data_IF_702877238500
#
_entry.id   IF_702877238500
#
_cell.length_a   1.000
_cell.length_b   1.000
_cell.length_c   1.000
_cell.angle_alpha   90.00
_cell.angle_beta   90.00
_cell.angle_gamma   90.00
#
_symmetry.space_group_name_H-M   'P 1'
#
loop_
_entity.id
_entity.type
_entity.pdbx_description
1 polymer ?
#
# COMPACT_ATOMS: atom_id res chain seq x y z
N UNK A 1 -61.07 29.80 21.67
CA UNK A 1 -61.35 29.17 20.45
C UNK A 1 -60.79 28.20 19.90
N UNK A 2 -61.18 26.86 19.95
CA UNK A 2 -60.25 25.39 19.29
C UNK A 2 -59.13 24.94 19.50
N UNK A 3 -59.13 23.95 20.36
CA UNK A 3 -59.33 22.31 20.29
C UNK A 3 -57.89 22.21 19.47
N UNK A 4 -57.11 21.37 20.05
CA UNK A 4 -56.79 19.54 19.90
C UNK A 4 -56.99 19.25 18.74
N UNK A 5 -55.49 18.26 18.51
CA UNK A 5 -56.06 17.11 17.48
C UNK A 5 -54.50 16.04 17.23
N UNK A 6 -54.59 15.27 18.43
CA UNK A 6 -54.24 14.41 17.96
C UNK A 6 -52.44 13.67 17.54
N UNK A 7 -51.51 13.24 17.97
CA UNK A 7 -51.48 11.94 18.53
C UNK A 7 -51.88 10.68 17.64
N UNK A 8 -50.67 9.85 17.38
CA UNK A 8 -51.19 8.77 17.14
C UNK A 8 -49.15 8.54 17.32
N UNK A 9 -49.03 7.39 18.33
CA UNK A 9 -49.14 5.78 18.51
C UNK A 9 -47.93 5.57 17.69
N UNK A 10 -47.00 4.76 18.07
CA UNK A 10 -46.57 3.60 19.01
C UNK A 10 -46.65 2.42 17.46
N UNK A 11 -45.28 1.75 16.81
CA UNK A 11 -45.21 1.17 15.95
C UNK A 11 -43.52 0.57 16.28
N UNK A 12 -43.81 0.11 17.51
CA UNK A 12 -42.49 -0.61 18.04
C UNK A 12 -42.32 -2.62 17.37
N UNK A 13 -41.54 -2.33 16.09
CA UNK A 13 -41.71 -3.21 15.43
C UNK A 13 -39.92 -3.79 15.44
N UNK A 14 -39.79 -4.18 16.88
CA UNK A 14 -38.66 -5.07 17.10
C UNK A 14 -38.62 -6.31 16.23
N UNK A 15 -38.10 -6.13 14.92
CA UNK A 15 -37.45 -7.39 14.42
C UNK A 15 -36.40 -8.13 15.04
N UNK A 16 -35.93 -8.47 15.79
CA UNK A 16 -34.85 -9.98 15.88
C UNK A 16 -34.52 -10.51 15.05
N UNK A 17 -34.24 -10.18 13.81
CA UNK A 17 -33.80 -11.45 12.94
C UNK A 17 -32.42 -11.76 13.38
N UNK A 18 -32.42 -13.08 13.95
CA UNK A 18 -31.04 -14.48 14.17
C UNK A 18 -29.73 -13.69 13.52
N UNK A 19 -29.28 -14.07 14.33
CA UNK A 19 -28.00 -14.18 14.14
C UNK A 19 -27.76 -15.86 13.21
N UNK A 20 -27.24 -15.65 11.96
CA UNK A 20 -26.37 -17.08 11.38
C UNK A 20 -25.47 -16.74 10.30
N UNK A 21 -24.43 -15.96 10.06
CA UNK A 21 -23.58 -15.85 8.90
C UNK A 21 -22.32 -15.69 9.80
N UNK A 22 -22.34 -16.05 10.80
CA UNK A 22 -20.93 -16.57 11.64
C UNK A 22 -20.61 -17.76 11.41
N UNK A 23 -20.31 -18.14 10.12
CA UNK A 23 -20.11 -19.38 9.06
C UNK A 23 -19.03 -19.33 7.92
N UNK A 24 -18.14 -19.18 7.74
CA UNK A 24 -17.11 -19.13 6.73
C UNK A 24 -15.80 -19.20 7.17
N UNK A 25 -14.83 -19.93 7.81
CA UNK A 25 -13.72 -20.58 7.88
C UNK A 25 -13.34 -22.04 8.75
N UNK A 26 -14.39 -21.75 10.17
CA UNK A 26 -13.61 -22.74 10.76
C UNK A 26 -14.35 -24.38 10.62
N UNK A 27 -14.91 -24.49 8.86
CA UNK A 27 -14.81 -25.95 8.47
C UNK A 27 -14.06 -26.00 7.02
N UNK A 28 -12.93 -25.38 7.14
CA UNK A 28 -11.74 -25.64 6.08
C UNK A 28 -11.05 -26.91 6.66
N UNK A 29 -10.47 -27.78 6.25
CA UNK A 29 -9.82 -28.57 6.85
C UNK A 29 -8.26 -28.20 6.70
N UNK A 30 -7.63 -28.31 8.26
CA UNK A 30 -6.17 -27.84 8.92
C UNK A 30 -5.29 -28.29 7.70
N UNK A 31 -5.62 -28.97 6.21
CA UNK A 31 -4.76 -29.01 5.81
C UNK A 31 -4.57 -28.31 4.49
N UNK A 32 -5.98 -27.87 4.11
CA UNK A 32 -6.22 -26.80 2.83
C UNK A 32 -5.52 -25.31 3.56
N UNK A 33 -5.06 -24.70 4.57
CA UNK A 33 -4.56 -23.88 4.88
C UNK A 33 -2.72 -24.19 5.03
N UNK A 34 -2.17 -25.33 4.52
CA UNK A 34 -0.61 -25.55 4.23
C UNK A 34 0.17 -25.42 2.43
N UNK A 35 -1.29 -25.66 1.78
CA UNK A 35 -0.45 -25.38 0.22
C UNK A 35 -1.06 -23.99 -0.59
N UNK A 36 -2.28 -23.02 0.78
CA UNK A 36 -2.14 -21.67 0.23
C UNK A 36 -0.92 -20.83 0.46
N UNK A 37 0.30 -20.78 0.09
CA UNK A 37 1.18 -20.08 -0.07
C UNK A 37 0.86 -18.96 -0.67
N UNK A 38 -0.42 -19.16 -1.41
CA UNK A 38 -1.23 -18.45 -2.02
C UNK A 38 -0.73 -16.65 -2.40
N UNK A 39 0.58 -16.80 -2.28
CA UNK A 39 1.78 -16.14 -2.95
C UNK A 39 1.59 -16.78 -4.87
N UNK A 40 0.24 -16.30 -5.52
CA UNK A 40 0.08 -16.50 -6.70
C UNK A 40 1.37 -15.74 -7.14
N UNK A 41 2.50 -16.26 -8.41
CA UNK A 41 3.39 -16.03 -8.91
C UNK A 41 3.40 -15.06 -9.74
N UNK A 42 2.31 -13.85 -9.00
CA UNK A 42 2.94 -12.62 -9.55
C UNK A 42 4.20 -11.81 -10.43
N UNK A 43 5.36 -12.10 -9.84
CA UNK A 43 7.04 -12.54 -10.56
C UNK A 43 7.09 -13.12 -11.94
N UNK A 44 6.30 -14.27 -11.94
CA UNK A 44 6.46 -15.09 -12.98
C UNK A 44 5.15 -14.41 -14.15
N UNK A 45 4.81 -14.16 -13.61
CA UNK A 45 3.02 -13.18 -14.23
C UNK A 45 4.04 -11.87 -14.95
N UNK A 46 4.50 -11.36 -14.24
CA UNK A 46 5.01 -9.83 -14.61
C UNK A 46 6.39 -10.49 -15.31
N UNK A 47 7.27 -11.62 -15.13
CA UNK A 47 8.22 -11.74 -16.35
C UNK A 47 7.85 -12.15 -17.67
N UNK A 48 6.75 -12.88 -17.36
CA UNK A 48 6.23 -13.74 -18.90
C UNK A 48 4.94 -12.32 -19.56
N UNK A 49 5.42 -10.84 -18.91
CA UNK A 49 4.22 -10.08 -19.45
C UNK A 49 3.32 -10.29 -19.60
N UNK A 50 2.49 -10.91 -18.48
CA UNK A 50 0.99 -11.30 -18.67
C UNK A 50 0.48 -10.67 -17.81
N UNK A 51 0.28 -9.17 -17.94
CA UNK A 51 -0.14 -8.47 -17.42
C UNK A 51 -1.79 -8.17 -16.99
N UNK A 52 -2.31 -8.62 -17.90
CA UNK A 52 -4.10 -8.50 -17.74
C UNK A 52 -4.29 -9.94 -16.49
N UNK A 53 -3.65 -10.93 -16.46
CA UNK A 53 -3.90 -11.62 -15.24
C UNK A 53 -3.21 -11.81 -14.32
N UNK A 54 -2.16 -10.78 -13.53
CA UNK A 54 -1.33 -9.91 -13.20
C UNK A 54 -2.18 -8.78 -12.38
N UNK A 55 -3.47 -8.17 -13.50
CA UNK A 55 -4.12 -7.16 -12.97
C UNK A 55 -4.96 -7.77 -11.96
N UNK A 56 -6.44 -8.80 -12.23
CA UNK A 56 -6.54 -9.53 -11.95
C UNK A 56 -6.67 -10.18 -11.09
N UNK A 57 -5.38 -10.20 -10.42
CA UNK A 57 -5.21 -11.08 -9.57
C UNK A 57 -5.04 -9.62 -8.25
N UNK A 58 -4.59 -9.27 -8.52
CA UNK A 58 -4.24 -7.91 -7.37
C UNK A 58 -5.38 -6.91 -7.43
N UNK A 59 -6.29 -6.93 -8.54
CA UNK A 59 -7.60 -6.06 -8.37
C UNK A 59 -8.17 -6.74 -7.56
N UNK A 60 -8.44 -8.21 -7.63
CA UNK A 60 -9.57 -8.77 -6.29
C UNK A 60 -8.57 -9.11 -5.15
N UNK A 61 -7.62 -8.72 -4.91
CA UNK A 61 -6.77 -8.33 -3.41
C UNK A 61 -7.32 -7.20 -2.76
N UNK A 62 -6.80 -6.38 -3.82
CA UNK A 62 -7.54 -4.40 -3.49
C UNK A 62 -9.13 -4.61 -3.01
N UNK A 63 -9.77 -5.20 -3.80
CA UNK A 63 -11.32 -5.44 -3.64
C UNK A 63 -11.56 -5.93 -2.00
N UNK A 64 -11.08 -7.37 -1.95
CA UNK A 64 -11.20 -7.76 -0.75
C UNK A 64 -10.88 -6.87 0.69
N UNK A 65 -9.84 -6.09 0.14
CA UNK A 65 -9.28 -4.99 1.13
C UNK A 65 -10.63 -3.99 1.74
N UNK A 66 -10.35 -3.62 0.21
CA UNK A 66 -11.26 -2.50 0.36
C UNK A 66 -13.08 -2.54 0.99
N UNK A 67 -13.52 -3.61 0.53
CA UNK A 67 -14.56 -4.27 1.02
C UNK A 67 -14.42 -4.72 2.90
N UNK A 68 -13.36 -4.85 3.65
CA UNK A 68 -13.41 -5.13 5.23
C UNK A 68 -12.73 -6.67 5.05
N UNK A 69 -12.75 -7.01 3.71
CA UNK A 69 -12.03 -8.58 3.88
C UNK A 69 -11.40 -9.46 3.94
N UNK A 70 -10.13 -8.50 4.18
CA UNK A 70 -8.65 -8.56 4.61
C UNK A 70 -8.12 -7.30 4.89
N UNK A 71 -7.08 -8.01 6.47
CA UNK A 71 -6.79 -6.85 6.94
C UNK A 71 -5.73 -5.97 6.39
N UNK A 72 -4.98 -4.41 7.15
CA UNK A 72 -3.69 -4.33 5.85
C UNK A 72 -2.89 -5.28 6.37
N UNK A 73 -2.59 -6.01 7.47
CA UNK A 73 -1.11 -6.44 7.47
C UNK A 73 -1.08 -7.82 6.49
N UNK A 74 -2.74 -8.14 6.55
CA UNK A 74 -2.94 -9.36 5.34
C UNK A 74 -2.71 -8.67 3.96
N UNK A 75 -2.68 -7.63 3.30
CA UNK A 75 -2.77 -6.83 2.17
C UNK A 75 -1.52 -6.88 2.21
N UNK A 76 -0.57 -6.39 3.19
CA UNK A 76 0.95 -6.32 3.25
C UNK A 76 1.67 -7.33 3.23
N UNK A 77 1.60 -7.90 3.61
CA UNK A 77 2.23 -9.93 3.27
C UNK A 77 2.05 -10.38 2.50
N UNK A 78 0.67 -10.07 1.40
CA UNK A 78 0.34 -10.34 0.23
C UNK A 78 1.87 -9.78 -1.06
N UNK A 79 1.65 -8.87 -0.45
CA UNK A 79 2.26 -7.25 -1.33
C UNK A 79 3.66 -7.57 -1.29
N UNK A 80 4.44 -8.29 -0.44
CA UNK A 80 6.05 -8.95 0.05
C UNK A 80 6.50 -9.23 -1.09
N UNK A 81 5.88 -10.21 -1.94
CA UNK A 81 6.40 -10.67 -3.40
C UNK A 81 6.56 -9.82 -4.53
N UNK A 82 6.69 -8.50 -4.47
CA UNK A 82 7.12 -6.95 -4.97
C UNK A 82 8.12 -6.81 -3.93
N UNK A 83 8.75 -6.44 -2.62
CA UNK A 83 9.65 -5.91 -2.40
C UNK A 83 11.35 -6.39 -3.16
N UNK A 84 11.26 -7.51 -3.09
CA UNK A 84 12.65 -7.90 -3.68
C UNK A 84 12.39 -8.59 -5.08
N UNK A 85 11.91 -8.07 -5.88
CA UNK A 85 12.05 -7.66 -7.17
C UNK A 85 13.42 -8.13 -7.96
N UNK A 86 14.24 -9.03 -8.97
CA UNK A 86 15.33 -8.83 -9.22
C UNK A 86 15.75 -7.56 -9.87
N UNK A 87 16.79 -7.17 -10.22
CA UNK A 87 17.27 -5.49 -10.50
C UNK A 87 16.68 -5.68 -12.00
N UNK A 88 17.11 -6.73 -12.62
CA UNK A 88 16.11 -6.81 -14.45
C UNK A 88 14.55 -6.84 -14.61
N UNK A 89 13.89 -6.76 -13.22
CA UNK A 89 12.43 -6.54 -13.70
C UNK A 89 12.26 -5.36 -13.87
N UNK A 90 12.89 -4.20 -14.50
CA UNK A 90 12.95 -2.80 -14.48
C UNK A 90 12.14 -2.58 -15.37
N UNK A 91 11.99 -3.19 -16.81
CA UNK A 91 12.33 -3.76 -17.89
C UNK A 91 10.63 -4.00 -18.04
N UNK A 92 10.49 -5.34 -16.99
CA UNK A 92 9.02 -5.89 -17.38
C UNK A 92 8.06 -4.72 -16.60
N UNK A 93 8.54 -3.90 -15.42
CA UNK A 93 7.84 -2.94 -14.89
C UNK A 93 7.08 -1.86 -15.68
N UNK A 94 8.14 -0.97 -16.23
CA UNK A 94 7.71 0.09 -17.78
C UNK A 94 6.74 -0.58 -18.78
N UNK A 95 7.18 -1.62 -18.94
CA UNK A 95 5.93 -2.21 -20.07
C UNK A 95 4.89 -2.57 -20.02
N UNK A 96 4.47 -2.87 -18.23
CA UNK A 96 3.15 -2.79 -17.11
C UNK A 96 2.79 -1.51 -17.24
N UNK A 97 3.61 -0.41 -17.05
CA UNK A 97 2.75 1.13 -16.60
C UNK A 97 2.73 1.63 -18.09
N UNK A 98 3.42 0.68 -19.17
CA UNK A 98 3.16 1.71 -20.63
C UNK A 98 1.65 1.25 -20.76
N UNK A 99 1.43 -0.01 -20.54
CA UNK A 99 0.11 -0.71 -21.11
C UNK A 99 -1.06 -0.78 -20.35
N UNK A 100 -0.73 -0.25 -19.01
CA UNK A 100 -1.67 0.11 -18.47
C UNK A 100 -1.62 1.19 -17.53
N UNK A 101 -1.35 2.53 -17.43
CA UNK A 101 -1.01 3.60 -16.83
C UNK A 101 -1.99 4.13 -15.79
N UNK A 102 -3.51 3.34 -15.73
CA UNK A 102 -4.25 3.54 -14.69
C UNK A 102 -4.57 2.82 -13.82
N UNK A 103 -2.96 1.99 -13.89
CA UNK A 103 -3.17 0.93 -13.26
C UNK A 103 -2.62 1.21 -11.94
N UNK A 104 -3.19 0.81 -10.53
CA UNK A 104 -2.72 1.12 -9.43
C UNK A 104 -1.12 0.53 -8.79
N UNK A 105 -1.63 -0.83 -9.39
CA UNK A 105 -0.49 -1.92 -8.89
C UNK A 105 0.98 -1.66 -10.21
N UNK A 106 0.66 -1.49 -10.74
CA UNK A 106 1.90 -1.54 -12.19
C UNK A 106 2.79 -0.21 -11.41
N UNK A 107 1.99 0.97 -11.37
CA UNK A 107 2.48 2.00 -10.43
C UNK A 107 3.38 2.01 -9.16
N UNK A 108 2.30 1.26 -8.65
CA UNK A 108 2.64 0.43 -6.97
C UNK A 108 4.36 -0.33 -6.98
N UNK A 109 4.51 -1.27 -7.94
CA UNK A 109 5.25 -2.15 -7.90
C UNK A 109 6.78 -1.33 -8.57
N UNK A 110 6.84 -0.67 -9.70
CA UNK A 110 7.60 0.38 -10.03
C UNK A 110 8.38 1.12 -9.19
N UNK A 111 7.08 1.60 -8.39
CA UNK A 111 7.87 2.36 -7.34
C UNK A 111 8.35 1.67 -6.11
N UNK A 112 7.84 0.84 -5.71
CA UNK A 112 8.79 -0.74 -5.02
C UNK A 112 10.04 -0.85 -5.52
N UNK A 113 10.02 -0.99 -6.25
CA UNK A 113 11.36 -1.44 -7.14
C UNK A 113 12.33 -0.46 -6.99
N UNK A 114 11.82 0.54 -7.83
CA UNK A 114 12.94 2.20 -7.67
C UNK A 114 13.22 2.25 -5.88
N UNK A 115 12.30 1.83 -5.19
CA UNK A 115 12.98 2.27 -3.69
C UNK A 115 13.53 1.04 -3.08
N UNK A 116 13.78 -0.27 -4.13
CA UNK A 116 14.50 -1.53 -3.50
C UNK A 116 15.90 -1.23 -4.27
N UNK A 117 16.02 -0.38 -5.30
CA UNK A 117 17.01 -0.16 -6.07
C UNK A 117 17.64 1.17 -5.01
N UNK A 118 17.03 2.01 -4.48
CA UNK A 118 17.85 2.77 -3.71
C UNK A 118 18.39 2.58 -2.41
N UNK A 119 17.89 1.42 -1.88
CA UNK A 119 18.47 0.39 -0.34
C UNK A 119 19.11 -0.43 -1.04
N UNK A 120 19.13 -0.66 -2.52
CA UNK A 120 20.64 -1.75 -2.71
C UNK A 120 21.82 -1.15 -2.97
N UNK A 121 21.95 0.06 -3.39
CA UNK A 121 23.17 1.30 -3.55
C UNK A 121 23.93 1.78 -2.35
N UNK A 122 25.55 1.66 -2.35
CA UNK A 122 26.36 1.94 -2.01
C UNK A 122 27.06 3.32 -1.27
N UNK A 123 27.51 3.31 -0.55
CA UNK A 123 28.44 4.91 -0.06
C UNK A 123 28.84 5.65 -1.47
N UNK A 124 28.34 7.23 -1.33
CA UNK A 124 28.97 7.75 -2.44
C UNK A 124 27.83 7.97 -3.83
N UNK A 125 27.06 7.09 -3.98
CA UNK A 125 25.81 6.73 -4.73
C UNK A 125 24.49 7.75 -4.85
N UNK A 126 24.68 8.95 -3.30
CA UNK A 126 24.08 9.90 -3.12
C UNK A 126 22.96 10.27 -4.25
N UNK A 127 23.57 10.80 -5.21
CA UNK A 127 22.62 11.47 -6.12
C UNK A 127 21.55 10.40 -6.95
N UNK A 128 22.29 9.14 -7.19
CA UNK A 128 20.85 8.23 -7.53
C UNK A 128 20.59 7.72 -6.72
N UNK A 129 20.80 7.48 -5.49
CA UNK A 129 19.68 7.52 -4.77
C UNK A 129 18.76 8.17 -4.33
N UNK A 130 18.89 9.39 -4.60
CA UNK A 130 17.85 10.55 -4.52
C UNK A 130 16.76 10.49 -5.60
N UNK A 131 17.50 10.18 -6.70
CA UNK A 131 16.73 10.02 -8.08
C UNK A 131 15.70 8.99 -7.87
N UNK A 132 16.23 7.64 -7.69
CA UNK A 132 15.48 6.39 -7.18
C UNK A 132 14.51 6.45 -6.26
N UNK A 133 14.34 7.46 -5.45
CA UNK A 133 13.76 7.69 -4.26
C UNK A 133 12.46 8.57 -4.79
N UNK A 134 13.15 9.55 -5.40
CA UNK A 134 12.20 10.91 -5.86
C UNK A 134 11.30 9.68 -7.15
N UNK A 135 11.51 8.65 -7.93
CA UNK A 135 10.67 7.93 -8.76
C UNK A 135 9.87 7.23 -8.26
N UNK A 136 10.39 6.51 -6.69
CA UNK A 136 9.47 5.88 -6.10
C UNK A 136 8.07 6.32 -5.56
N UNK A 137 8.42 7.99 -5.17
CA UNK A 137 7.48 9.22 -4.74
C UNK A 137 6.43 9.40 -5.81
N UNK A 138 6.84 9.62 -7.07
CA UNK A 138 6.22 9.86 -8.15
C UNK A 138 4.96 9.00 -8.54
N UNK A 139 5.41 7.69 -8.71
CA UNK A 139 4.72 6.67 -8.56
C UNK A 139 3.64 6.30 -7.71
N UNK A 140 4.24 6.64 -6.65
CA UNK A 140 3.25 6.30 -5.15
C UNK A 140 2.36 7.50 -5.31
N UNK A 141 2.49 8.56 -5.64
CA UNK A 141 1.64 10.03 -5.69
C UNK A 141 0.73 9.57 -6.74
N UNK A 142 0.78 9.15 -7.86
CA UNK A 142 -0.03 8.59 -9.04
C UNK A 142 -0.57 7.42 -9.07
N UNK A 143 -0.49 6.66 -7.91
CA UNK A 143 -1.20 5.70 -7.38
C UNK A 143 -2.30 6.14 -6.67
N UNK A 144 -1.85 7.19 -5.93
CA UNK A 144 -3.33 7.86 -4.69
C UNK A 144 -4.33 7.96 -5.31
N UNK A 145 -5.12 9.01 -6.34
CA UNK A 145 -6.24 8.76 -6.56
C UNK A 145 -7.03 7.40 -7.84
N UNK A 146 -6.53 6.40 -7.67
CA UNK A 146 -6.65 5.30 -8.36
C UNK A 146 -6.97 3.96 -7.17
N UNK A 147 -7.26 4.17 -6.13
CA UNK A 147 -7.99 3.43 -5.16
C UNK A 147 -8.59 4.37 -4.16
N UNK A 148 -9.60 3.86 -3.24
CA UNK A 148 -10.54 4.28 -2.21
C UNK A 148 -9.39 4.65 -1.10
N UNK A 149 -8.76 3.13 -0.98
CA UNK A 149 -7.79 2.85 0.61
C UNK A 149 -6.41 2.69 -0.41
N UNK A 150 -6.08 3.45 -0.80
CA UNK A 150 -4.24 3.17 -0.70
C UNK A 150 -3.11 3.04 -0.13
N UNK A 151 -3.75 2.01 0.57
CA UNK A 151 -2.99 2.14 1.87
C UNK A 151 -1.64 1.48 1.93
N UNK A 152 -1.19 1.24 0.61
CA UNK A 152 0.15 0.59 0.16
C UNK A 152 1.16 1.81 -0.39
N UNK A 153 0.56 2.56 -1.56
CA UNK A 153 1.00 3.43 -1.67
C UNK A 153 1.14 4.94 -0.77
N UNK A 154 0.49 4.76 0.42
CA UNK A 154 0.72 5.83 1.87
C UNK A 154 2.00 5.06 2.07
N UNK A 155 1.90 3.79 2.61
CA UNK A 155 2.87 2.79 3.36
C UNK A 155 4.14 3.75 2.06
N UNK A 156 4.73 3.04 0.95
CA UNK A 156 6.06 3.72 0.05
C UNK A 156 6.28 5.20 0.16
N UNK A 157 5.06 6.29 -0.05
CA UNK A 157 5.39 7.79 0.74
C UNK A 157 6.05 7.13 1.96
N UNK A 158 5.24 7.29 2.85
CA UNK A 158 6.01 7.07 4.95
C UNK A 158 7.51 6.72 4.27
N UNK A 159 7.44 5.73 3.49
CA UNK A 159 8.91 4.85 3.73
C UNK A 159 10.28 5.97 3.03
N UNK A 160 9.55 6.43 1.83
CA UNK A 160 10.42 7.55 0.54
C UNK A 160 10.61 8.63 1.20
N UNK A 161 9.49 9.09 1.95
CA UNK A 161 10.02 10.36 3.11
C UNK A 161 10.87 10.06 4.03
N UNK A 162 10.74 8.73 4.70
CA UNK A 162 11.88 8.96 6.07
C UNK A 162 12.93 8.35 5.25
N UNK A 163 13.67 7.88 4.03
CA UNK A 163 14.49 7.40 3.72
C UNK A 163 15.08 8.80 3.40
N UNK A 164 14.43 9.62 2.17
CA UNK A 164 14.75 11.01 1.84
C UNK A 164 15.61 12.10 2.86
N UNK A 165 15.18 11.32 4.38
CA UNK A 165 15.01 12.41 5.47
C UNK A 165 14.17 13.65 5.41
N UNK A 166 12.88 13.57 4.57
CA UNK A 166 12.15 14.96 4.38
C UNK A 166 11.21 15.04 5.20
N UNK A 167 11.50 15.35 6.17
CA UNK A 167 10.47 15.79 7.54
C UNK A 167 9.20 16.10 7.28
N UNK A 168 9.14 17.53 6.41
CA UNK A 168 7.93 18.33 5.43
C UNK A 168 6.92 17.26 4.87
N UNK A 169 8.07 16.23 3.88
CA UNK A 169 6.87 15.14 3.21
C UNK A 169 6.59 13.93 3.84
N UNK A 170 6.90 14.05 5.18
CA UNK A 170 6.46 12.67 5.92
C UNK A 170 5.06 13.45 6.97
N UNK A 171 5.33 15.32 7.06
CA UNK A 171 4.48 14.80 7.79
C UNK A 171 2.83 15.27 7.23
N UNK A 172 3.10 15.77 5.98
CA UNK A 172 2.25 15.78 4.83
C UNK A 172 1.67 14.42 4.32
N UNK A 173 2.30 13.29 4.27
CA UNK A 173 1.93 11.87 4.37
C UNK A 173 1.22 11.52 5.39
N UNK A 174 1.68 11.94 6.04
CA UNK A 174 1.17 11.34 7.49
C UNK A 174 -0.37 11.89 7.68
N UNK A 175 -0.15 13.29 7.35
CA UNK A 175 -2.05 13.42 7.25
C UNK A 175 -2.45 12.94 6.14
N UNK A 176 -2.14 12.62 5.26
CA UNK A 176 -2.91 12.07 4.09
C UNK A 176 -3.13 10.38 4.84
N UNK A 177 -2.58 9.69 5.21
CA UNK A 177 -2.55 8.95 5.91
C UNK A 177 -4.07 8.66 6.71
N UNK A 178 -4.11 9.70 7.51
CA UNK A 178 -5.41 9.61 8.85
C UNK A 178 -6.25 10.30 7.97
N UNK A 179 -6.55 10.97 7.06
CA UNK A 179 -7.39 11.03 5.89
C UNK A 179 -8.11 9.83 5.18
N UNK A 180 -7.48 9.02 4.51
CA UNK A 180 -7.61 7.81 3.83
C UNK A 180 -7.70 6.59 4.66
N UNK A 181 -6.98 6.54 5.36
CA UNK A 181 -6.69 4.88 6.31
C UNK A 181 -6.46 5.48 7.74
N UNK A 182 -7.90 6.04 8.45
CA UNK A 182 -7.96 6.40 9.98
C UNK A 182 -7.71 4.98 11.13
N UNK A 183 -8.20 3.92 10.33
CA UNK A 183 -8.03 2.79 11.04
C UNK A 183 -6.62 1.76 10.87
N UNK A 184 -5.91 2.66 10.04
CA UNK A 184 -4.37 2.09 10.00
C UNK A 184 -3.13 2.27 10.61
N UNK A 185 -3.76 1.42 12.06
CA UNK A 185 -2.21 1.27 12.78
C UNK A 185 -0.93 1.32 12.61
N UNK A 186 -0.59 0.94 11.73
CA UNK A 186 0.43 0.96 10.81
C UNK A 186 1.08 2.30 10.37
N UNK A 187 0.02 2.61 9.37
CA UNK A 187 0.20 3.77 8.48
C UNK A 187 0.29 5.75 10.12
N UNK A 188 -0.67 5.08 10.73
CA UNK A 188 -0.29 6.35 12.30
C UNK A 188 0.43 6.07 13.32
N UNK A 189 1.58 4.65 13.10
CA UNK A 189 2.57 4.73 13.64
C UNK A 189 3.40 5.68 13.77
N UNK A 190 4.18 6.76 14.98
CA UNK A 190 4.73 7.05 15.18
C UNK A 190 6.18 7.22 14.28
N UNK A 191 6.58 7.76 13.04
CA UNK A 191 8.36 7.32 12.56
C UNK A 191 9.37 8.37 12.83
N UNK A 192 8.71 8.96 13.60
CA UNK A 192 9.78 9.65 14.17
C UNK A 192 11.33 8.99 15.25
N UNK A 193 10.87 7.98 15.20
CA UNK A 193 12.31 7.10 15.42
C UNK A 193 13.17 6.26 14.90
N UNK A 194 12.28 5.63 14.13
CA UNK A 194 13.15 4.87 12.60
C UNK A 194 14.29 5.07 12.15
N UNK A 195 14.88 6.03 12.23
CA UNK A 195 16.33 6.96 11.11
C UNK A 195 16.80 7.48 11.85
N UNK A 196 16.92 8.01 13.18
CA UNK A 196 17.85 9.20 13.39
C UNK A 196 19.30 8.86 13.05
N UNK A 197 20.20 7.74 12.68
CA UNK A 197 21.94 7.60 12.82
C UNK A 197 21.45 7.59 11.22
N UNK A 198 20.69 7.25 10.23
CA UNK A 198 20.55 7.26 8.77
C UNK A 198 20.65 9.02 8.27
N UNK A 199 19.30 9.91 9.27
CA UNK A 199 19.14 11.14 8.73
C UNK A 199 20.27 11.94 8.79
N UNK A 200 20.92 11.38 10.11
CA UNK A 200 22.25 12.05 10.42
C UNK A 200 23.38 12.25 9.18
N UNK A 201 23.68 10.51 9.07
CA UNK A 201 24.79 10.59 8.15
C UNK A 201 24.55 10.78 6.56
N UNK A 202 22.84 10.69 6.08
CA UNK A 202 22.51 11.33 4.94
C UNK A 202 22.58 12.84 4.58
N UNK A 203 22.34 13.97 6.30
CA UNK A 203 22.94 15.41 6.24
C UNK A 203 24.17 15.52 6.16
N UNK A 204 24.81 14.58 6.69
CA UNK A 204 27.06 14.80 6.63
C UNK A 204 27.14 15.00 5.06
N UNK A 205 26.60 14.29 4.43
CA UNK A 205 27.18 13.01 3.23
C UNK A 205 26.56 14.36 1.87
N UNK A 206 25.26 15.25 2.41
CA UNK A 206 25.13 16.32 1.66
C UNK A 206 25.87 17.38 1.90
N UNK A 207 26.41 18.12 3.07
CA UNK A 207 27.34 18.94 3.46
C UNK A 207 28.33 18.74 2.78
N UNK A 208 29.12 17.52 2.71
CA UNK A 208 30.45 17.29 1.82
C UNK A 208 30.39 17.43 0.56
N UNK A 209 29.61 18.08 -0.46
CA UNK A 209 29.58 18.11 -1.49
C UNK A 209 30.14 17.35 -2.77
N UNK A 210 29.62 17.01 -4.14
CA UNK A 210 30.30 16.75 -4.85
C UNK A 210 32.14 16.94 -5.12
N UNK A 211 32.66 16.01 -4.46
CA UNK A 211 34.31 16.52 -4.36
C UNK A 211 34.75 15.65 -6.23
#
# INVERSE_FOLDING_TARGET
MQLMGRLRAAGLAIVFLAAALLSGCDHLPANDCKDHDGRADWQALLMRQDFDALEQQLDGLQQRYEQGGITDLQLRSAWQGFDDLPPQAGGALDAWVARRPASYFARLARGYHHRSQAAAMRDGQWARVKQELRLAGEDAQASLPLRRTPVLSLDLLLDVAGRACDRKALDEYQALAKAYAPGSARLLAPRSQAFPGHCAHVRAQAASGPG
#
